data_IF_754635139714
#
_entry.id   IF_754635139714
#
_cell.length_a   1.000
_cell.length_b   1.000
_cell.length_c   1.000
_cell.angle_alpha   90.00
_cell.angle_beta   90.00
_cell.angle_gamma   90.00
#
_symmetry.space_group_name_H-M   'P 1'
#
loop_
_entity.id
_entity.type
_entity.pdbx_description
1 polymer ?
#
# COMPACT_ATOMS: atom_id res chain seq x y z
N UNK A 1 -9.34 12.44 -8.04
CA UNK A 1 -9.50 10.69 -7.30
C UNK A 1 -9.74 11.13 -5.85
N UNK A 2 -8.50 11.49 -5.21
CA UNK A 2 -8.75 11.76 -3.77
C UNK A 2 -10.22 12.49 -3.16
N UNK A 3 -10.71 14.07 -3.89
CA UNK A 3 -11.88 14.37 -3.22
C UNK A 3 -13.00 13.55 -3.34
N UNK A 4 -13.36 12.68 -4.47
CA UNK A 4 -14.44 12.06 -5.02
C UNK A 4 -14.44 10.48 -4.35
N UNK A 5 -13.03 10.26 -3.51
CA UNK A 5 -13.05 9.14 -2.47
C UNK A 5 -13.38 9.89 -1.06
N UNK A 6 -12.71 10.63 -0.35
CA UNK A 6 -13.54 11.46 0.48
C UNK A 6 -14.94 11.75 0.59
N UNK A 7 -15.56 12.20 -0.43
CA UNK A 7 -17.04 12.22 -1.03
C UNK A 7 -17.71 11.18 -0.60
N UNK A 8 -17.09 10.16 -1.08
CA UNK A 8 -18.00 8.15 -0.84
C UNK A 8 -17.38 7.59 0.34
N UNK A 9 -16.68 8.04 0.51
CA UNK A 9 -16.51 6.77 1.85
C UNK A 9 -16.72 7.82 3.34
N UNK A 10 -16.80 9.12 3.34
CA UNK A 10 -17.05 10.20 4.35
C UNK A 10 -18.15 9.44 4.68
N UNK A 11 -19.77 9.20 4.29
CA UNK A 11 -20.97 8.64 4.65
C UNK A 11 -21.29 6.98 4.85
N UNK A 12 -19.89 6.09 4.37
CA UNK A 12 -19.60 5.34 4.88
C UNK A 12 -19.00 5.10 6.39
N UNK A 13 -18.39 6.07 6.94
CA UNK A 13 -17.72 6.00 8.16
C UNK A 13 -19.17 6.24 8.86
N UNK A 14 -20.29 7.56 8.84
CA UNK A 14 -21.15 7.85 9.67
C UNK A 14 -22.10 6.56 9.67
N UNK A 15 -22.57 5.91 8.77
CA UNK A 15 -23.38 4.54 8.41
C UNK A 15 -22.49 3.35 9.67
N UNK A 16 -21.11 3.61 9.84
CA UNK A 16 -20.63 2.69 10.60
C UNK A 16 -20.58 3.17 12.51
N UNK A 17 -21.49 4.38 12.08
CA UNK A 17 -21.33 5.48 13.56
C UNK A 17 -19.80 5.89 13.79
N UNK A 18 -18.80 5.95 12.78
CA UNK A 18 -17.67 6.63 12.60
C UNK A 18 -17.72 8.23 12.85
N UNK A 19 -16.48 8.59 13.35
CA UNK A 19 -16.01 9.75 12.90
C UNK A 19 -14.64 9.70 12.10
N UNK A 20 -14.12 10.55 11.53
CA UNK A 20 -13.03 10.43 10.58
C UNK A 20 -12.08 11.21 11.69
N UNK A 21 -10.83 10.87 11.81
CA UNK A 21 -9.91 11.61 12.64
C UNK A 21 -9.47 12.79 11.89
N UNK A 22 -10.31 14.17 11.45
CA UNK A 22 -10.27 15.19 11.17
C UNK A 22 -10.88 16.35 11.15
N UNK A 23 -10.06 17.22 12.80
CA UNK A 23 -10.87 18.30 12.45
C UNK A 23 -11.86 19.13 11.76
N UNK A 24 -11.20 18.96 10.63
CA UNK A 24 -11.46 20.34 9.72
C UNK A 24 -12.53 19.63 8.59
N UNK A 25 -12.69 18.23 8.82
CA UNK A 25 -13.55 17.98 7.52
C UNK A 25 -15.14 18.23 7.78
N UNK A 26 -15.79 19.43 6.79
CA UNK A 26 -17.18 19.95 7.05
C UNK A 26 -17.57 19.44 5.55
N UNK A 27 -18.90 19.17 5.43
CA UNK A 27 -19.99 19.53 4.25
C UNK A 27 -19.83 20.77 3.63
N UNK A 28 -19.47 20.73 2.57
CA UNK A 28 -19.77 22.35 2.11
C UNK A 28 -20.75 22.12 0.58
N UNK A 29 -22.02 22.78 1.36
CA UNK A 29 -23.31 22.64 0.29
C UNK A 29 -23.02 22.95 -0.80
N UNK A 30 -22.29 24.38 -0.71
CA UNK A 30 -22.16 25.49 -2.07
C UNK A 30 -21.15 24.71 -3.05
N UNK A 31 -20.11 23.39 -2.88
CA UNK A 31 -19.29 23.21 -3.80
C UNK A 31 -20.12 21.74 -3.87
N UNK A 32 -20.84 21.14 -3.58
CA UNK A 32 -21.57 20.04 -3.08
C UNK A 32 -19.93 18.60 -3.03
N UNK A 33 -19.28 18.88 -1.88
CA UNK A 33 -17.91 18.13 -1.85
C UNK A 33 -17.86 18.42 -0.49
N UNK A 34 -17.17 17.26 0.39
CA UNK A 34 -16.63 17.59 1.37
C UNK A 34 -15.13 18.12 1.92
N UNK A 35 -15.36 19.34 2.53
CA UNK A 35 -13.48 20.07 2.29
C UNK A 35 -13.10 18.93 3.80
N UNK A 36 -11.69 18.65 3.39
CA UNK A 36 -10.99 18.18 4.17
C UNK A 36 -9.46 19.02 4.61
N UNK A 37 -9.30 18.40 5.94
CA UNK A 37 -7.84 19.49 6.33
C UNK A 37 -6.33 19.01 5.66
N UNK A 38 -5.05 19.74 5.41
CA UNK A 38 -4.08 19.40 4.89
C UNK A 38 -3.98 18.16 5.25
N UNK A 39 -2.97 17.69 4.26
CA UNK A 39 -2.09 16.81 4.65
C UNK A 39 -0.81 16.53 5.36
N UNK A 40 0.06 15.83 6.25
CA UNK A 40 1.46 15.92 6.53
C UNK A 40 1.92 15.15 5.13
N UNK A 41 2.30 16.33 4.47
CA UNK A 41 3.14 16.06 3.04
C UNK A 41 4.61 15.86 3.59
N UNK A 42 4.98 16.23 4.81
CA UNK A 42 6.11 15.69 5.25
C UNK A 42 6.80 14.47 5.55
N UNK A 43 5.80 13.71 6.28
CA UNK A 43 5.11 12.64 6.68
C UNK A 43 5.42 11.44 5.78
N UNK A 44 4.11 11.65 4.75
CA UNK A 44 4.44 11.12 3.14
C UNK A 44 5.36 10.70 2.55
N UNK A 45 6.50 12.44 2.29
CA UNK A 45 7.78 12.44 1.56
C UNK A 45 8.70 11.32 1.95
N UNK A 46 8.72 11.30 3.76
CA UNK A 46 9.82 10.36 4.58
C UNK A 46 9.69 9.11 4.10
N UNK A 47 8.11 8.24 4.49
CA UNK A 47 7.52 7.10 3.69
C UNK A 47 7.86 6.75 2.87
N UNK A 48 7.58 7.71 1.61
CA UNK A 48 7.69 7.27 0.06
C UNK A 48 9.55 7.19 0.31
N UNK A 49 10.44 7.97 0.66
CA UNK A 49 12.20 7.61 1.02
C UNK A 49 12.22 6.33 1.80
N UNK A 50 11.49 5.51 1.87
CA UNK A 50 11.93 4.77 2.83
C UNK A 50 12.09 4.94 4.41
N UNK A 51 11.92 5.58 4.94
CA UNK A 51 12.08 6.58 6.00
C UNK A 51 10.95 6.46 7.18
N UNK A 52 10.07 5.57 6.56
CA UNK A 52 8.67 5.55 7.41
C UNK A 52 8.66 4.18 8.60
N UNK A 53 7.82 4.06 8.85
CA UNK A 53 7.33 3.33 10.05
C UNK A 53 7.98 1.56 10.03
N UNK A 54 7.77 1.26 8.44
CA UNK A 54 7.62 -0.39 8.03
C UNK A 54 8.42 -0.15 7.01
N UNK A 55 9.25 0.54 6.41
CA UNK A 55 9.82 0.60 5.77
C UNK A 55 11.14 -0.70 5.08
N UNK A 56 11.92 -0.36 6.55
CA UNK A 56 12.93 -0.96 6.64
C UNK A 56 12.35 -2.92 6.26
N UNK A 57 11.53 -3.18 7.54
CA UNK A 57 10.88 -4.43 7.82
C UNK A 57 10.52 -4.86 6.62
N UNK A 58 9.16 -4.45 6.07
CA UNK A 58 9.07 -5.06 4.59
C UNK A 58 9.72 -5.33 3.49
N UNK A 59 11.03 -4.38 3.47
CA UNK A 59 12.05 -4.89 2.64
C UNK A 59 13.19 -5.95 3.26
N UNK A 60 13.40 -6.26 4.10
CA UNK A 60 14.24 -7.22 4.77
C UNK A 60 13.01 -8.51 4.78
N UNK A 61 11.72 -8.61 4.85
CA UNK A 61 11.01 -9.54 4.22
C UNK A 61 10.91 -10.26 3.51
N UNK A 62 11.26 -9.22 2.15
CA UNK A 62 10.88 -9.77 0.90
C UNK A 62 12.45 -9.78 0.26
N UNK A 63 13.12 -9.94 1.11
CA UNK A 63 15.50 -9.72 0.45
C UNK A 63 15.20 -10.98 1.30
N UNK A 64 15.03 -11.48 3.06
CA UNK A 64 15.02 -13.04 3.20
C UNK A 64 14.06 -13.85 2.55
N UNK A 65 13.00 -13.43 2.57
CA UNK A 65 12.04 -14.72 1.50
C UNK A 65 12.60 -14.65 0.08
N UNK A 66 13.26 -14.02 -0.28
CA UNK A 66 14.18 -14.36 -1.68
C UNK A 66 15.34 -15.10 -1.80
N UNK A 67 15.98 -14.55 -0.77
CA UNK A 67 17.19 -15.36 -0.09
C UNK A 67 17.44 -16.64 0.29
N UNK A 68 16.46 -16.70 1.35
CA UNK A 68 16.10 -18.05 1.89
C UNK A 68 15.97 -19.01 0.97
N UNK A 69 15.08 -18.43 -0.02
CA UNK A 69 14.54 -19.25 -1.07
C UNK A 69 15.18 -19.57 -2.67
N UNK A 70 15.98 -19.01 -2.55
CA UNK A 70 17.31 -19.48 -3.56
C UNK A 70 16.90 -20.80 -4.21
N UNK A 71 17.31 -21.68 -2.98
CA UNK A 71 17.60 -23.28 -3.52
C UNK A 71 16.52 -23.80 -4.23
N UNK A 72 15.40 -23.02 -3.73
CA UNK A 72 14.38 -23.54 -4.51
C UNK A 72 14.04 -23.00 -5.68
N UNK A 73 14.48 -21.75 -6.48
CA UNK A 73 14.61 -21.45 -7.63
C UNK A 73 15.30 -21.91 -8.46
N UNK A 74 16.86 -22.50 -7.87
CA UNK A 74 17.89 -22.96 -8.50
C UNK A 74 17.48 -24.73 -8.90
N UNK A 75 17.17 -25.27 -7.78
CA UNK A 75 16.25 -26.62 -7.99
C UNK A 75 14.97 -26.34 -8.92
N UNK A 76 14.16 -25.95 -9.23
CA UNK A 76 13.36 -25.55 -10.77
C UNK A 76 13.69 -25.32 -12.03
N UNK A 77 15.26 -24.50 -12.00
CA UNK A 77 16.01 -24.29 -13.09
C UNK A 77 16.73 -25.63 -13.21
N UNK A 78 17.17 -26.43 -12.36
CA UNK A 78 17.85 -27.39 -12.71
C UNK A 78 16.79 -28.69 -13.06
N UNK A 79 15.61 -28.86 -12.48
CA UNK A 79 14.80 -29.90 -13.33
C UNK A 79 13.98 -29.84 -14.58
N UNK A 80 13.91 -28.22 -14.81
CA UNK A 80 13.48 -27.77 -16.15
C UNK A 80 14.22 -27.92 -16.97
N UNK A 81 15.82 -27.36 -16.83
CA UNK A 81 16.91 -27.85 -17.60
C UNK A 81 16.99 -29.24 -18.08
N UNK A 82 16.53 -30.26 -17.19
CA UNK A 82 16.69 -31.87 -17.03
C UNK A 82 15.91 -32.57 -18.30
N UNK A 83 14.43 -31.78 -17.87
CA UNK A 83 13.40 -32.21 -18.82
C UNK A 83 13.71 -31.12 -20.31
N UNK A 84 14.35 -30.41 -19.96
CA UNK A 84 14.29 -30.10 -21.91
C UNK A 84 15.27 -30.38 -22.32
N UNK A 85 16.76 -31.05 -21.78
CA UNK A 85 17.24 -32.27 -22.50
C UNK A 85 16.59 -33.45 -22.21
N UNK A 86 15.77 -34.11 -22.22
CA UNK A 86 15.27 -35.50 -21.93
C UNK A 86 14.26 -35.21 -23.56
N UNK A 87 13.56 -34.00 -23.72
CA UNK A 87 12.94 -33.87 -24.69
C UNK A 87 13.04 -33.88 -26.12
N UNK A 88 14.84 -33.40 -26.00
CA UNK A 88 15.38 -32.90 -27.63
C UNK A 88 16.14 -34.33 -28.37
#
# INVERSE_FOLDING_TARGET
MRQKFVDNTVPQLEALGMTAPDPSLTWDEAAGHYRFGEIDWSELHEVIKGRGQCNHERLQAKRRAWEDGAWVRDGAMAHAAKNAASAA
#
